data_IF_396763065671
#
_entry.id   IF_396763065671
#
_cell.length_a   1.000
_cell.length_b   1.000
_cell.length_c   1.000
_cell.angle_alpha   90.00
_cell.angle_beta   90.00
_cell.angle_gamma   90.00
#
_symmetry.space_group_name_H-M   'P 1'
#
loop_
_entity.id
_entity.type
_entity.pdbx_description
1 polymer ?
#
# COMPACT_ATOMS: atom_id res chain seq x y z
N UNK A 1 72.55 -0.92 26.25
CA UNK A 1 72.29 -0.54 25.54
C UNK A 1 71.21 -1.07 24.67
N UNK A 2 69.62 -0.87 25.15
CA UNK A 2 68.93 -1.09 24.18
C UNK A 2 68.03 -0.35 23.49
N UNK A 3 68.02 -0.71 22.33
CA UNK A 3 67.25 0.27 21.08
C UNK A 3 66.13 -0.13 20.94
N UNK A 4 64.81 0.51 20.87
CA UNK A 4 64.01 0.86 20.44
C UNK A 4 63.37 0.38 19.57
N UNK A 5 61.78 -0.28 19.23
CA UNK A 5 60.96 0.27 18.38
C UNK A 5 59.56 -0.42 18.67
N UNK A 6 58.61 0.29 19.69
CA UNK A 6 57.20 -0.25 20.05
C UNK A 6 56.76 0.95 18.64
N UNK A 7 55.82 -0.13 18.32
CA UNK A 7 54.87 0.22 16.77
C UNK A 7 53.65 0.22 17.74
N UNK A 8 53.22 2.04 18.13
CA UNK A 8 52.30 2.39 18.34
C UNK A 8 51.40 2.72 17.50
N UNK A 9 49.82 1.79 16.69
CA UNK A 9 49.27 1.66 15.74
C UNK A 9 47.64 2.21 16.22
N UNK A 10 47.77 3.46 16.07
CA UNK A 10 46.92 4.38 16.56
C UNK A 10 45.94 3.91 15.24
N UNK A 11 44.63 3.26 16.20
CA UNK A 11 43.21 3.19 15.46
C UNK A 11 42.96 4.51 14.97
N UNK A 12 42.58 4.94 14.05
CA UNK A 12 42.07 6.22 13.42
C UNK A 12 40.37 5.99 13.38
N UNK A 13 39.64 6.43 14.70
CA UNK A 13 38.00 5.69 14.36
C UNK A 13 37.77 8.02 13.81
N UNK A 14 37.31 7.32 12.48
CA UNK A 14 36.70 8.45 11.59
C UNK A 14 35.03 7.96 11.69
N UNK A 15 34.60 8.65 12.78
CA UNK A 15 33.22 8.86 13.02
C UNK A 15 32.78 10.17 11.74
N UNK A 16 32.21 9.25 10.91
CA UNK A 16 31.51 9.65 9.60
C UNK A 16 30.20 10.12 10.23
N UNK A 17 30.17 11.08 10.96
CA UNK A 17 28.82 12.20 11.18
C UNK A 17 28.04 12.75 9.77
N UNK A 18 27.19 11.29 9.77
CA UNK A 18 26.01 11.82 8.70
C UNK A 18 24.92 12.92 9.13
N UNK A 19 25.74 13.97 8.76
CA UNK A 19 24.48 15.21 9.02
C UNK A 19 23.54 14.76 7.73
N UNK A 20 22.30 14.27 8.65
CA UNK A 20 21.21 14.52 8.46
C UNK A 20 20.89 15.61 7.81
N UNK A 21 20.70 16.40 6.38
CA UNK A 21 20.02 17.33 6.33
C UNK A 21 18.64 17.30 6.12
N UNK A 22 18.04 18.22 6.87
CA UNK A 22 16.87 18.72 7.32
C UNK A 22 16.23 18.92 5.79
N UNK A 23 16.11 18.36 5.09
CA UNK A 23 15.08 19.28 3.91
C UNK A 23 14.33 20.27 4.50
N UNK A 24 14.09 21.51 4.63
CA UNK A 24 13.78 22.23 4.85
C UNK A 24 12.51 22.77 3.88
N UNK A 25 11.27 21.90 4.12
CA UNK A 25 10.22 22.11 3.71
C UNK A 25 9.75 24.04 3.83
N UNK A 26 9.99 24.68 2.44
CA UNK A 26 9.34 26.39 2.63
C UNK A 26 7.97 26.24 2.79
N UNK A 27 7.50 25.75 3.95
CA UNK A 27 6.08 26.04 4.93
C UNK A 27 5.92 27.24 5.58
N UNK A 28 5.48 28.05 5.92
CA UNK A 28 5.15 29.24 6.78
C UNK A 28 4.76 28.44 8.10
N UNK A 29 6.12 28.58 8.97
CA UNK A 29 6.14 28.31 10.26
C UNK A 29 4.96 28.24 11.16
N UNK A 30 3.69 26.95 11.71
CA UNK A 30 2.96 27.04 12.37
C UNK A 30 2.84 27.50 13.58
N UNK A 31 2.68 28.81 14.45
CA UNK A 31 2.13 29.35 15.38
C UNK A 31 1.92 28.85 16.23
N UNK A 32 1.98 28.99 17.49
CA UNK A 32 1.54 28.30 18.95
C UNK A 32 0.50 28.68 18.86
N UNK A 33 -0.25 29.96 19.13
CA UNK A 33 -1.24 30.22 19.03
C UNK A 33 -2.69 29.72 17.53
N UNK A 34 -2.21 29.23 16.78
CA UNK A 34 -2.64 28.42 15.46
C UNK A 34 -2.94 27.24 15.90
N UNK A 35 -1.55 26.54 16.44
CA UNK A 35 -1.92 25.06 16.82
C UNK A 35 -2.71 24.98 17.98
N UNK A 36 -2.53 25.68 19.28
CA UNK A 36 -3.64 25.49 20.39
C UNK A 36 -5.03 25.84 19.69
N UNK A 37 -5.08 26.23 19.11
CA UNK A 37 -6.53 27.06 18.70
C UNK A 37 -6.96 25.66 17.70
N UNK A 38 -6.07 24.99 16.68
CA UNK A 38 -6.59 24.02 15.79
C UNK A 38 -7.11 22.63 16.79
N UNK A 39 -5.66 22.47 17.87
CA UNK A 39 -5.31 21.29 18.87
C UNK A 39 -7.37 21.46 19.71
N UNK A 40 -7.14 22.09 20.65
CA UNK A 40 -8.42 22.46 21.14
C UNK A 40 -9.68 22.76 19.80
N UNK A 41 -9.85 22.64 18.79
CA UNK A 41 -11.28 22.47 17.95
C UNK A 41 -11.08 21.27 17.39
N UNK A 42 -10.14 20.25 17.86
CA UNK A 42 -10.48 18.49 16.69
C UNK A 42 -9.98 17.73 17.99
N UNK A 43 -10.19 18.19 19.55
CA UNK A 43 -9.69 17.23 20.70
C UNK A 43 -10.46 15.81 20.47
N UNK A 44 -11.63 16.65 20.51
CA UNK A 44 -12.90 15.55 20.72
C UNK A 44 -13.25 15.14 19.30
N UNK A 45 -13.16 13.64 18.68
CA UNK A 45 -13.87 13.33 17.66
C UNK A 45 -15.38 12.98 17.33
N UNK A 46 -15.50 14.08 16.26
CA UNK A 46 -17.01 14.47 15.94
C UNK A 46 -17.04 13.58 14.77
N UNK A 47 -18.44 12.50 14.29
CA UNK A 47 -18.59 11.68 13.36
C UNK A 47 -18.17 12.70 12.35
N UNK A 48 -17.87 12.35 11.09
CA UNK A 48 -17.74 12.96 9.73
C UNK A 48 -17.21 14.43 9.67
N UNK A 49 -16.81 14.81 10.92
CA UNK A 49 -15.69 15.85 11.22
C UNK A 49 -14.43 15.77 11.01
N UNK A 50 -13.41 16.21 10.27
CA UNK A 50 -12.20 15.79 10.80
C UNK A 50 -10.63 16.65 9.79
N UNK A 51 -9.89 17.15 10.18
CA UNK A 51 -9.22 18.24 9.74
C UNK A 51 -8.33 17.58 8.86
N UNK A 52 -8.86 17.14 7.26
CA UNK A 52 -8.24 16.36 6.59
C UNK A 52 -8.27 17.70 4.96
N UNK A 53 -8.91 18.36 5.05
CA UNK A 53 -8.39 19.70 4.06
C UNK A 53 -6.61 20.01 4.06
N UNK A 54 -5.98 20.15 3.05
CA UNK A 54 -4.70 20.18 2.66
C UNK A 54 -4.15 21.63 3.54
N UNK A 55 -5.01 22.07 3.83
CA UNK A 55 -4.33 23.83 4.19
C UNK A 55 -4.31 23.13 5.80
N UNK A 56 -4.91 22.62 6.43
CA UNK A 56 -4.49 22.09 7.74
C UNK A 56 -3.75 21.00 8.05
N UNK A 57 -2.62 20.53 7.04
CA UNK A 57 -1.79 19.50 7.36
C UNK A 57 -0.72 19.92 8.38
N UNK A 58 -0.02 20.97 7.75
CA UNK A 58 0.82 21.44 8.51
C UNK A 58 0.54 21.64 10.44
N UNK A 59 -0.81 22.40 10.89
CA UNK A 59 -1.55 22.10 11.79
C UNK A 59 -1.58 20.72 12.46
N UNK A 60 -2.18 19.58 11.67
CA UNK A 60 -2.07 18.74 11.82
C UNK A 60 -1.21 17.51 11.95
N UNK A 61 0.00 17.65 11.92
CA UNK A 61 1.44 17.42 12.21
C UNK A 61 2.01 17.61 13.00
N UNK A 62 1.62 19.08 13.48
CA UNK A 62 2.29 19.84 14.56
C UNK A 62 1.50 19.03 15.65
N UNK A 63 0.22 18.95 15.77
CA UNK A 63 -0.21 18.65 16.60
C UNK A 63 -0.17 17.24 17.21
N UNK A 64 0.46 16.36 15.96
CA UNK A 64 0.21 14.87 16.63
C UNK A 64 2.26 15.04 17.03
N UNK A 65 3.22 15.99 16.54
CA UNK A 65 3.97 16.01 16.76
C UNK A 65 4.10 16.36 18.55
N UNK A 66 3.38 17.16 19.04
CA UNK A 66 2.86 17.69 20.31
C UNK A 66 2.65 17.00 21.26
N UNK A 67 1.47 16.15 20.69
CA UNK A 67 0.52 15.00 21.76
C UNK A 67 0.84 14.03 20.41
N UNK A 68 1.51 13.00 20.56
CA UNK A 68 1.75 11.56 19.54
C UNK A 68 0.55 11.15 19.72
N UNK A 69 -0.26 10.51 21.59
CA UNK A 69 -1.27 10.03 21.76
C UNK A 69 -2.71 10.16 21.54
N UNK A 70 -2.51 11.78 20.91
CA UNK A 70 -4.02 12.14 20.86
C UNK A 70 -4.58 12.12 19.71
N UNK A 71 -5.82 12.20 19.24
CA UNK A 71 -6.13 11.89 17.85
C UNK A 71 -5.77 12.06 16.47
N UNK A 72 -4.84 12.57 16.91
CA UNK A 72 -3.71 13.23 15.53
C UNK A 72 -3.78 11.86 14.69
N UNK A 73 -3.15 10.98 14.70
CA UNK A 73 -2.51 9.31 13.93
C UNK A 73 -3.96 9.24 13.25
N UNK A 74 -5.12 9.15 14.08
CA UNK A 74 -6.57 8.73 13.61
C UNK A 74 -6.63 10.11 12.43
N UNK A 75 -6.20 10.96 12.65
CA UNK A 75 -6.68 11.58 11.57
C UNK A 75 -5.92 11.78 10.10
N UNK A 76 -4.40 11.19 10.44
CA UNK A 76 -4.05 11.33 9.12
C UNK A 76 -4.37 10.03 8.67
N UNK A 77 -4.67 8.75 9.44
CA UNK A 77 -5.35 7.19 8.51
C UNK A 77 -6.73 8.19 7.96
N UNK A 78 -7.77 8.81 8.54
CA UNK A 78 -8.46 9.49 7.77
C UNK A 78 -8.42 10.37 6.63
N UNK A 79 -7.63 10.84 6.52
CA UNK A 79 -7.36 12.02 5.27
C UNK A 79 -6.26 11.04 4.16
N UNK A 80 -5.58 10.08 4.74
CA UNK A 80 -5.51 9.12 3.43
C UNK A 80 -6.57 7.85 2.88
N UNK A 81 -7.49 7.61 3.83
CA UNK A 81 -8.74 7.14 3.20
C UNK A 81 -9.30 7.54 2.52
N UNK A 82 -9.73 9.25 2.63
CA UNK A 82 -10.06 9.89 1.85
C UNK A 82 -8.75 10.02 0.29
N UNK A 83 -7.83 10.34 0.25
CA UNK A 83 -6.98 10.10 -0.77
C UNK A 83 -7.25 8.76 -1.43
N UNK A 84 -7.56 8.16 -0.93
CA UNK A 84 -8.26 6.52 -1.91
C UNK A 84 -9.36 6.47 -2.28
N UNK A 85 -9.92 7.32 -1.35
CA UNK A 85 -11.85 7.46 -2.23
C UNK A 85 -11.82 8.27 -3.48
N UNK A 86 -10.89 9.86 -3.14
CA UNK A 86 -10.81 10.50 -4.65
C UNK A 86 -10.00 10.16 -5.77
N UNK A 87 -9.12 9.08 -5.12
CA UNK A 87 -8.36 8.37 -6.62
C UNK A 87 -9.23 7.14 -6.87
N UNK A 88 -10.07 7.07 -7.23
CA UNK A 88 -10.87 5.21 -7.67
C UNK A 88 -11.78 6.75 -8.45
N UNK A 89 -12.11 8.24 -8.71
CA UNK A 89 -12.34 8.73 -9.84
C UNK A 89 -11.52 9.85 -10.97
N UNK A 90 -10.15 9.35 -10.39
CA UNK A 90 -9.07 9.95 -11.19
C UNK A 90 -8.37 8.77 -12.23
N UNK A 91 -8.26 9.78 -13.36
CA UNK A 91 -6.98 9.29 -14.51
C UNK A 91 -5.93 8.87 -14.06
N UNK A 92 -5.08 8.06 -14.91
CA UNK A 92 -3.57 7.67 -14.35
C UNK A 92 -2.78 8.11 -13.57
N UNK A 93 -3.06 9.83 -14.33
CA UNK A 93 -1.56 10.98 -13.97
C UNK A 93 -2.18 11.87 -12.71
N UNK A 94 -3.58 11.88 -12.48
CA UNK A 94 -4.15 12.19 -11.52
C UNK A 94 -4.24 11.58 -10.30
N UNK A 95 -4.42 10.35 -10.15
CA UNK A 95 -3.81 8.75 -9.41
C UNK A 95 -2.88 9.39 -8.52
N UNK A 96 -1.63 8.87 -9.52
CA UNK A 96 -0.14 9.49 -9.54
C UNK A 96 0.13 10.72 -8.53
N UNK A 97 -0.51 12.00 -9.21
CA UNK A 97 0.35 12.97 -8.45
C UNK A 97 -0.74 12.66 -6.91
N UNK A 98 -1.61 12.48 -6.90
CA UNK A 98 -2.70 12.25 -5.57
C UNK A 98 -2.15 11.17 -4.68
N UNK A 99 -1.23 10.40 -4.74
CA UNK A 99 -0.64 9.37 -4.08
C UNK A 99 0.79 10.01 -3.77
N UNK A 100 1.24 10.54 -4.65
CA UNK A 100 2.84 11.56 -4.17
C UNK A 100 2.61 12.49 -3.66
N UNK A 101 1.49 13.38 -3.32
CA UNK A 101 1.21 14.07 -2.85
C UNK A 101 0.94 13.96 -1.01
N UNK A 102 0.26 12.57 -0.96
CA UNK A 102 -0.07 12.11 0.22
C UNK A 102 1.02 11.67 1.00
N UNK A 103 2.36 11.34 0.72
CA UNK A 103 3.57 10.78 1.03
C UNK A 103 4.15 12.19 2.25
N UNK A 104 3.99 13.42 1.29
CA UNK A 104 4.05 14.63 2.59
C UNK A 104 3.36 14.99 3.61
N UNK A 105 2.96 14.00 4.18
CA UNK A 105 2.19 13.88 5.09
C UNK A 105 2.54 12.87 6.18
N UNK A 106 1.96 11.55 5.29
CA UNK A 106 2.43 10.39 5.83
C UNK A 106 3.90 9.99 6.47
N UNK A 107 4.90 10.09 5.15
CA UNK A 107 6.02 9.78 6.12
C UNK A 107 6.75 11.05 7.25
N UNK A 108 6.20 12.12 7.49
CA UNK A 108 6.30 12.90 8.71
C UNK A 108 5.91 12.45 10.29
N UNK A 109 4.55 11.89 9.68
CA UNK A 109 3.66 11.46 10.62
C UNK A 109 4.30 9.73 10.93
N UNK A 110 4.47 8.98 10.34
CA UNK A 110 4.92 7.87 10.78
C UNK A 110 6.68 7.93 11.56
N UNK A 111 7.61 9.03 10.79
CA UNK A 111 8.24 9.47 11.43
C UNK A 111 8.40 9.68 12.71
N UNK A 112 7.18 10.50 13.66
CA UNK A 112 6.83 11.33 14.64
C UNK A 112 6.32 9.96 15.34
N UNK A 113 5.59 9.12 14.68
CA UNK A 113 5.26 7.95 15.45
C UNK A 113 6.36 6.94 15.83
N UNK A 114 7.02 6.78 15.18
CA UNK A 114 8.35 6.12 15.52
C UNK A 114 9.18 6.38 16.41
N UNK A 115 9.41 7.84 16.63
CA UNK A 115 10.44 8.15 17.64
C UNK A 115 9.41 8.08 19.02
N UNK A 116 8.20 8.16 18.88
CA UNK A 116 7.10 8.46 20.27
C UNK A 116 7.53 6.81 20.69
N UNK A 117 7.14 5.89 19.57
CA UNK A 117 7.15 4.87 20.37
C UNK A 117 8.67 3.85 20.79
N UNK A 118 9.64 4.68 20.30
CA UNK A 118 11.02 4.42 20.53
C UNK A 118 10.64 5.32 22.19
N UNK A 119 10.37 6.42 22.44
CA UNK A 119 10.59 7.14 23.87
C UNK A 119 9.22 6.67 24.71
N UNK A 120 8.33 5.55 24.44
CA UNK A 120 7.36 4.69 25.33
C UNK A 120 7.17 3.50 24.68
N UNK A 121 8.10 2.33 24.43
CA UNK A 121 7.98 1.29 23.91
C UNK A 121 6.84 -0.01 24.70
N UNK A 122 6.17 0.46 26.04
CA UNK A 122 5.18 -0.28 26.42
C UNK A 122 4.04 0.26 25.99
N UNK A 123 3.72 1.16 25.12
CA UNK A 123 2.46 1.84 24.84
C UNK A 123 1.83 1.12 23.93
N UNK A 124 1.13 0.26 23.97
CA UNK A 124 0.71 -0.42 22.85
C UNK A 124 -0.32 0.28 21.78
N UNK A 125 -1.28 1.42 22.46
CA UNK A 125 -2.00 2.07 21.08
C UNK A 125 -1.07 3.01 20.40
N UNK A 126 0.19 3.98 21.05
CA UNK A 126 1.68 3.58 19.79
C UNK A 126 1.96 3.36 19.19
N UNK A 127 2.29 1.81 19.46
CA UNK A 127 2.61 0.73 18.76
C UNK A 127 1.82 0.38 17.50
N UNK A 128 0.43 0.17 17.09
CA UNK A 128 -0.44 0.48 15.99
C UNK A 128 -0.23 1.31 15.14
N UNK A 129 0.05 2.48 15.18
CA UNK A 129 0.08 3.45 14.16
C UNK A 129 0.63 3.76 12.93
N UNK A 130 2.18 3.11 13.55
CA UNK A 130 3.66 3.41 12.24
C UNK A 130 3.39 2.16 11.49
N UNK A 131 2.73 1.31 12.20
CA UNK A 131 2.31 -0.11 10.95
C UNK A 131 1.64 -0.02 10.39
N UNK A 132 0.68 0.70 10.36
CA UNK A 132 -0.62 1.38 9.63
C UNK A 132 -0.14 1.98 8.70
N UNK A 133 0.45 3.30 9.34
CA UNK A 133 0.91 4.48 7.98
C UNK A 133 1.75 3.83 7.40
N UNK A 134 2.69 3.03 7.74
CA UNK A 134 3.68 2.22 6.86
C UNK A 134 3.22 1.74 5.64
N UNK A 135 2.35 0.65 5.91
CA UNK A 135 1.02 0.33 4.79
C UNK A 135 0.64 1.18 3.72
N UNK A 136 0.41 2.48 3.79
CA UNK A 136 -0.07 3.58 3.38
C UNK A 136 0.98 4.08 2.78
N UNK A 137 2.15 4.38 3.11
CA UNK A 137 3.07 4.62 2.63
C UNK A 137 3.62 3.73 1.32
N UNK A 138 3.94 2.13 1.97
CA UNK A 138 4.25 1.89 0.42
C UNK A 138 2.90 1.67 -0.56
N UNK A 139 1.75 1.72 0.02
CA UNK A 139 1.01 2.08 -1.42
C UNK A 139 0.57 2.85 -1.99
N UNK A 140 1.34 4.39 -1.39
CA UNK A 140 1.47 5.73 -1.99
C UNK A 140 2.53 5.56 -2.68
N UNK A 141 3.57 4.74 -2.59
CA UNK A 141 4.81 4.68 -3.11
C UNK A 141 4.66 4.40 -4.14
N UNK A 142 3.93 3.14 -4.26
CA UNK A 142 3.98 2.08 -5.83
C UNK A 142 2.62 3.10 -6.33
N UNK A 143 1.67 3.74 -6.07
CA UNK A 143 0.96 4.58 -6.89
C UNK A 143 1.50 5.78 -7.46
N UNK A 144 2.57 6.14 -6.56
CA UNK A 144 3.48 7.48 -7.36
C UNK A 144 4.72 7.08 -8.06
N UNK A 145 5.05 6.01 -8.39
CA UNK A 145 5.76 5.34 -9.49
C UNK A 145 7.22 5.85 -8.42
N UNK A 146 7.34 5.57 -7.24
CA UNK A 146 8.98 6.06 -6.55
C UNK A 146 8.87 4.64 -6.28
N UNK A 147 10.73 4.07 -5.88
CA UNK A 147 11.23 3.24 -5.42
C UNK A 147 10.89 2.14 -5.93
N UNK A 148 10.47 1.59 -7.05
CA UNK A 148 10.09 0.79 -8.18
C UNK A 148 10.74 -0.79 -7.77
N UNK A 149 12.05 -0.18 -8.34
CA UNK A 149 13.41 -0.87 -8.29
C UNK A 149 13.48 -1.92 -6.84
N UNK A 150 13.60 -1.16 -5.57
CA UNK A 150 13.27 -1.88 -4.44
C UNK A 150 11.83 -2.81 -4.53
N UNK A 151 11.14 -2.31 -4.64
CA UNK A 151 9.61 -2.82 -4.43
C UNK A 151 9.77 -4.77 -5.00
N UNK A 152 10.04 -3.94 -6.91
CA UNK A 152 10.48 -5.38 -7.31
C UNK A 152 11.13 -5.86 -6.92
N UNK A 153 12.58 -5.76 -6.38
CA UNK A 153 13.47 -6.91 -5.81
C UNK A 153 12.57 -7.33 -4.76
N UNK A 154 12.15 -6.75 -3.31
CA UNK A 154 11.39 -7.71 -2.90
C UNK A 154 10.29 -8.34 -3.32
N UNK A 155 9.16 -7.86 -3.99
CA UNK A 155 8.21 -9.01 -4.81
C UNK A 155 9.16 -10.32 -4.87
N UNK A 156 10.17 -10.18 -6.10
CA UNK A 156 11.09 -10.75 -6.80
C UNK A 156 11.34 -12.03 -5.44
N UNK A 157 12.47 -11.42 -4.63
CA UNK A 157 12.87 -12.08 -3.76
C UNK A 157 11.43 -12.72 -2.14
N UNK A 158 10.19 -12.07 -2.14
CA UNK A 158 9.09 -12.93 -1.57
C UNK A 158 8.80 -14.25 -2.51
N UNK A 159 8.57 -14.12 -3.78
CA UNK A 159 8.61 -15.37 -5.08
C UNK A 159 9.89 -16.29 -4.48
N UNK A 160 10.53 -15.70 -4.89
CA UNK A 160 11.99 -17.39 -4.45
C UNK A 160 11.95 -17.91 -3.31
N UNK A 161 11.71 -17.09 -2.04
CA UNK A 161 11.50 -17.66 -0.73
C UNK A 161 10.40 -18.69 -0.76
N UNK A 162 9.41 -18.39 -1.28
CA UNK A 162 8.35 -19.33 -1.12
C UNK A 162 8.13 -20.35 -1.93
N UNK A 163 8.76 -21.36 -1.20
CA UNK A 163 8.92 -22.98 -1.27
C UNK A 163 8.16 -23.59 -0.51
N UNK A 164 7.71 -23.40 0.90
CA UNK A 164 6.57 -24.24 1.31
C UNK A 164 5.24 -24.33 0.55
N UNK A 165 5.07 -25.29 -0.41
CA UNK A 165 3.68 -25.33 -1.08
C UNK A 165 2.58 -26.11 -0.02
N UNK A 166 3.11 -26.32 1.03
CA UNK A 166 2.15 -26.55 2.07
C UNK A 166 1.36 -25.94 2.83
N UNK A 167 1.94 -24.41 3.10
CA UNK A 167 1.75 -23.36 3.72
C UNK A 167 0.37 -23.00 2.99
N UNK A 168 -0.52 -22.61 4.31
CA UNK A 168 -1.60 -21.69 3.65
C UNK A 168 -1.58 -20.58 2.85
N UNK A 169 -0.40 -19.61 2.90
CA UNK A 169 0.20 -18.80 2.50
C UNK A 169 0.68 -18.73 1.27
N UNK A 170 0.95 -20.30 0.68
CA UNK A 170 1.81 -20.15 -0.59
C UNK A 170 1.12 -19.39 -1.44
N UNK A 171 -0.35 -19.78 -1.65
CA UNK A 171 -0.99 -18.74 -2.86
C UNK A 171 -1.40 -17.52 -2.72
N UNK A 172 -1.36 -16.80 -1.58
CA UNK A 172 -1.68 -15.69 -1.12
C UNK A 172 0.09 -14.85 -1.81
N UNK A 173 1.04 -15.47 -1.15
CA UNK A 173 2.26 -14.93 -2.02
C UNK A 173 2.01 -14.83 -3.53
N UNK A 174 1.95 -15.71 -4.24
CA UNK A 174 2.01 -15.75 -5.55
C UNK A 174 1.03 -14.69 -6.34
N UNK A 175 -0.08 -14.88 -5.88
CA UNK A 175 -1.09 -13.72 -6.09
C UNK A 175 -0.39 -12.32 -6.10
N UNK A 176 0.00 -12.19 -4.68
CA UNK A 176 -0.16 -11.00 -4.09
C UNK A 176 1.15 -10.03 -4.87
N UNK A 177 2.04 -10.87 -4.86
CA UNK A 177 3.88 -10.30 -4.96
C UNK A 177 3.35 -10.59 -6.35
N UNK A 178 2.81 -11.27 -7.85
CA UNK A 178 2.92 -11.14 -8.95
C UNK A 178 1.83 -10.19 -9.19
N UNK A 179 0.46 -9.78 -8.44
CA UNK A 179 -0.06 -8.61 -8.31
C UNK A 179 0.72 -7.22 -8.79
N UNK A 180 1.77 -7.22 -7.46
CA UNK A 180 2.61 -5.72 -7.26
C UNK A 180 3.89 -5.50 -8.23
N UNK A 181 4.30 -6.96 -9.41
CA UNK A 181 5.13 -6.84 -9.56
C UNK A 181 4.51 -6.40 -11.22
N UNK A 182 3.10 -6.95 -11.74
CA UNK A 182 2.35 -6.46 -12.70
C UNK A 182 1.90 -4.86 -12.89
N UNK A 183 1.83 -4.28 -11.22
CA UNK A 183 1.66 -2.86 -11.18
C UNK A 183 2.81 -2.08 -11.08
N UNK A 184 4.02 -2.50 -10.41
CA UNK A 184 5.25 -2.14 -11.18
C UNK A 184 5.52 -1.66 -12.49
N UNK A 185 5.54 -3.03 -13.09
CA UNK A 185 5.30 -2.70 -14.98
C UNK A 185 5.10 -1.76 -15.62
N UNK A 186 3.21 -1.83 -14.98
CA UNK A 186 2.71 -0.82 -15.46
C UNK A 186 3.72 0.82 -15.55
N UNK A 187 3.70 0.79 -13.98
CA UNK A 187 4.09 2.19 -13.81
C UNK A 187 5.86 2.53 -14.26
N UNK A 188 6.52 1.49 -14.74
CA UNK A 188 7.64 1.50 -15.72
C UNK A 188 7.12 1.93 -17.34
N UNK A 189 6.20 1.40 -18.02
CA UNK A 189 5.73 1.43 -18.99
C UNK A 189 5.62 0.26 -19.63
N UNK A 190 5.60 -1.16 -18.91
CA UNK A 190 6.35 -2.38 -19.64
C UNK A 190 4.58 -3.55 -19.70
N UNK A 191 3.73 -2.90 -20.17
CA UNK A 191 2.93 -3.42 -20.70
C UNK A 191 3.02 -4.88 -20.88
N UNK A 192 3.81 -5.72 -21.68
CA UNK A 192 3.67 -7.11 -21.82
C UNK A 192 4.24 -7.57 -20.47
N UNK A 193 5.13 -7.13 -19.85
CA UNK A 193 5.57 -7.41 -18.86
C UNK A 193 4.44 -7.71 -17.43
N UNK A 194 3.45 -6.32 -17.60
CA UNK A 194 2.04 -6.71 -16.61
C UNK A 194 1.33 -7.66 -17.29
N UNK A 195 1.39 -7.79 -17.97
CA UNK A 195 0.09 -8.56 -18.40
C UNK A 195 0.38 -10.20 -18.43
N UNK A 196 2.01 -10.11 -18.82
CA UNK A 196 2.18 -11.53 -18.34
C UNK A 196 2.58 -11.87 -16.67
N UNK A 197 2.60 -10.74 -15.63
CA UNK A 197 2.14 -10.71 -14.29
C UNK A 197 0.98 -10.99 -13.98
N UNK A 198 0.22 -10.15 -14.40
CA UNK A 198 -1.41 -10.79 -13.80
C UNK A 198 -1.93 -11.76 -14.27
N UNK A 199 -1.37 -12.52 -15.52
CA UNK A 199 -1.46 -14.29 -15.71
C UNK A 199 -0.87 -15.09 -14.68
N UNK A 200 0.51 -14.63 -14.64
CA UNK A 200 0.95 -15.59 -13.07
C UNK A 200 0.14 -15.63 -11.94
N UNK A 201 -0.22 -14.29 -11.54
CA UNK A 201 -1.07 -14.52 -9.96
C UNK A 201 -2.50 -15.48 -10.20
N UNK A 202 -2.94 -14.93 -11.32
CA UNK A 202 -4.21 -15.70 -11.58
C UNK A 202 -4.02 -17.41 -12.06
N UNK A 203 -2.54 -17.74 -12.01
CA UNK A 203 -1.94 -19.46 -11.92
C UNK A 203 -1.74 -19.87 -10.85
N UNK A 204 -2.09 -19.14 -9.24
CA UNK A 204 -2.40 -19.43 -7.77
C UNK A 204 -3.14 -20.73 -7.93
N UNK A 205 -2.35 -21.90 -7.06
CA UNK A 205 -2.91 -22.38 -6.43
C UNK A 205 -4.85 -22.18 -5.48
N UNK A 206 -4.61 -21.00 -5.55
CA UNK A 206 -5.42 -20.23 -4.24
C UNK A 206 -4.86 -20.42 -2.98
N UNK A 207 -5.98 -20.21 -1.74
CA UNK A 207 -5.72 -19.64 -0.59
C UNK A 207 -6.93 -20.14 0.35
N UNK A 208 -6.94 -20.47 1.28
CA UNK A 208 -8.23 -19.73 2.02
C UNK A 208 -8.86 -18.52 2.11
N UNK A 209 -7.90 -17.81 1.82
CA UNK A 209 -8.62 -16.27 1.82
C UNK A 209 -9.00 -15.95 0.08
N UNK A 210 -8.18 -16.11 -0.92
CA UNK A 210 -8.72 -16.22 -2.13
C UNK A 210 -9.59 -16.94 -2.27
N UNK A 211 -10.27 -18.29 -2.07
CA UNK A 211 -11.07 -18.86 -2.65
C UNK A 211 -12.68 -18.58 -1.38
N UNK A 212 -12.44 -17.82 -1.00
CA UNK A 212 -13.24 -17.06 0.16
C UNK A 212 -13.99 -15.76 -0.35
N UNK A 213 -12.93 -14.49 -0.22
CA UNK A 213 -13.34 -13.19 -0.56
C UNK A 213 -13.01 -13.22 -1.78
N UNK A 214 -11.72 -13.79 -2.39
CA UNK A 214 -11.98 -13.52 -3.75
C UNK A 214 -9.88 -12.75 -4.19
N UNK A 215 -9.63 -12.37 -5.07
CA UNK A 215 -8.45 -11.77 -5.06
C UNK A 215 -8.86 -10.09 -5.42
N UNK A 216 -7.91 -9.34 -5.27
CA UNK A 216 -8.10 -8.05 -5.54
C UNK A 216 -7.39 -7.76 -6.96
N UNK A 217 -8.30 -7.01 -7.51
CA UNK A 217 -9.10 -6.79 -9.35
C UNK A 217 -8.36 -5.82 -9.46
N UNK A 218 -7.46 -4.88 -9.05
CA UNK A 218 -6.75 -3.55 -9.48
C UNK A 218 -5.83 -3.50 -10.31
N UNK A 219 -4.48 -4.86 -10.61
CA UNK A 219 -4.50 -5.23 -11.90
C UNK A 219 -5.20 -5.25 -13.28
N UNK A 220 -5.80 -5.99 -12.62
CA UNK A 220 -7.01 -6.46 -13.44
C UNK A 220 -7.51 -5.15 -14.57
N UNK A 221 -7.83 -4.59 -13.72
CA UNK A 221 -8.63 -2.96 -14.01
C UNK A 221 -7.75 -2.05 -14.62
N UNK A 222 -6.68 -1.79 -14.23
CA UNK A 222 -5.52 -0.97 -14.89
C UNK A 222 -4.90 -1.45 -16.23
N UNK A 223 -5.15 -2.88 -16.38
CA UNK A 223 -4.80 -3.44 -17.51
C UNK A 223 -6.38 -3.31 -18.22
N UNK A 224 -7.36 -3.51 -18.09
CA UNK A 224 -8.48 -3.25 -19.19
C UNK A 224 -8.63 -2.01 -19.35
N UNK A 225 -8.18 -0.77 -18.20
CA UNK A 225 -8.63 0.59 -18.78
C UNK A 225 -7.36 0.94 -19.69
N UNK A 226 -6.38 0.11 -19.91
CA UNK A 226 -5.20 0.49 -21.05
C UNK A 226 -5.68 -0.42 -22.65
N UNK A 227 -6.84 -1.02 -22.37
CA UNK A 227 -7.67 -1.90 -23.52
C UNK A 227 -6.98 -3.11 -23.39
N UNK A 228 -6.20 -3.21 -22.72
CA UNK A 228 -6.11 -5.31 -22.86
C UNK A 228 -6.98 -6.48 -22.24
N UNK A 229 -8.09 -6.28 -23.17
CA UNK A 229 -9.32 -7.34 -22.17
C UNK A 229 -9.14 -8.21 -22.29
N UNK A 230 -8.24 -9.10 -23.65
CA UNK A 230 -8.47 -10.07 -24.03
C UNK A 230 -7.51 -11.21 -22.34
N UNK A 231 -6.51 -10.42 -22.54
CA UNK A 231 -5.36 -10.78 -21.36
C UNK A 231 -6.11 -10.62 -20.12
N UNK A 232 -7.02 -9.79 -19.75
CA UNK A 232 -7.88 -9.84 -18.59
C UNK A 232 -9.00 -11.15 -18.02
N UNK A 233 -9.71 -10.86 -19.64
CA UNK A 233 -10.34 -12.34 -20.38
C UNK A 233 -9.71 -13.41 -19.26
N UNK A 234 -8.25 -13.89 -20.22
CA UNK A 234 -7.75 -15.33 -19.91
C UNK A 234 -7.84 -14.87 -18.23
N UNK A 235 -7.33 -13.75 -17.86
CA UNK A 235 -6.83 -14.01 -15.82
C UNK A 235 -8.23 -14.35 -15.29
N UNK A 236 -9.44 -13.64 -15.74
CA UNK A 236 -10.79 -14.21 -15.01
C UNK A 236 -10.88 -15.66 -15.02
N UNK A 237 -10.71 -16.14 -16.05
CA UNK A 237 -10.97 -17.95 -16.54
C UNK A 237 -10.15 -18.39 -15.43
N UNK A 238 -8.97 -17.79 -15.42
CA UNK A 238 -7.98 -18.37 -14.42
C UNK A 238 -8.18 -18.46 -12.75
N UNK A 239 -8.92 -17.09 -12.45
CA UNK A 239 -9.46 -16.81 -11.32
C UNK A 239 -10.50 -18.17 -10.85
N UNK A 240 -11.74 -18.50 -11.85
CA UNK A 240 -12.64 -18.86 -11.80
C UNK A 240 -12.28 -20.03 -11.32
N UNK A 241 -11.04 -20.86 -11.54
CA UNK A 241 -10.64 -22.14 -11.05
C UNK A 241 -10.69 -22.61 -9.37
N UNK A 242 -10.53 -21.05 -8.62
CA UNK A 242 -10.29 -21.11 -7.41
C UNK A 242 -11.59 -20.45 -6.36
N UNK A 243 -11.96 -19.48 -7.11
CA UNK A 243 -12.88 -18.67 -6.61
C UNK A 243 -14.33 -18.98 -6.83
N UNK A 244 -14.62 -19.23 -8.02
CA UNK A 244 -15.68 -19.39 -8.34
C UNK A 244 -15.76 -20.52 -9.48
N UNK A 245 -15.70 -21.63 -8.60
CA UNK A 245 -15.91 -22.87 -8.86
C UNK A 245 -16.48 -23.74 -8.26
N UNK A 246 -17.86 -24.63 -7.87
CA UNK A 246 -19.12 -24.47 -7.55
C UNK A 246 -18.47 -25.94 -7.18
N UNK A 247 -17.85 -26.94 -8.08
CA UNK A 247 -17.43 -28.33 -8.19
C UNK A 247 -16.69 -28.89 -7.11
N UNK A 248 -15.52 -27.64 -7.15
CA UNK A 248 -14.66 -27.57 -5.73
C UNK A 248 -14.95 -27.77 -4.64
N UNK A 249 -16.78 -27.44 -4.31
CA UNK A 249 -17.27 -27.01 -3.07
C UNK A 249 -17.93 -28.30 -2.57
N UNK A 250 -18.18 -28.53 -1.05
CA UNK A 250 -18.83 -29.82 -0.96
C UNK A 250 -19.99 -29.22 -0.41
N UNK A 251 -19.97 -27.76 0.35
CA UNK A 251 -21.23 -27.56 1.21
C UNK A 251 -21.98 -26.56 0.13
N UNK A 252 -23.67 -26.74 0.67
CA UNK A 252 -24.51 -26.16 -0.15
C UNK A 252 -24.41 -24.69 -0.37
N UNK A 253 -24.12 -23.51 0.53
CA UNK A 253 -23.76 -22.62 0.69
C UNK A 253 -22.73 -22.12 0.09
N UNK A 254 -21.62 -22.55 0.32
CA UNK A 254 -20.18 -22.49 -0.73
C UNK A 254 -20.47 -22.76 -2.38
N UNK A 255 -21.13 -23.82 -2.37
CA UNK A 255 -21.62 -23.99 -4.05
C UNK A 255 -22.51 -22.36 -4.28
N UNK A 256 -23.67 -22.42 -3.36
CA UNK A 256 -24.37 -21.12 -3.84
C UNK A 256 -23.48 -20.19 -4.08
N UNK A 257 -22.43 -19.76 -3.39
CA UNK A 257 -21.51 -18.21 -3.70
C UNK A 257 -20.83 -18.56 -4.85
N UNK A 258 -19.87 -19.82 -5.38
CA UNK A 258 -19.40 -19.96 -6.49
C UNK A 258 -19.61 -20.08 -7.42
N UNK A 259 -21.02 -20.22 -7.51
CA UNK A 259 -22.22 -20.01 -8.73
C UNK A 259 -22.63 -18.34 -8.79
N UNK A 260 -22.45 -18.14 -7.91
CA UNK A 260 -22.79 -16.61 -7.88
C UNK A 260 -21.12 -15.68 -8.06
N UNK A 261 -20.63 -15.71 -7.77
CA UNK A 261 -19.30 -15.39 -8.30
C UNK A 261 -18.75 -15.48 -9.65
N UNK A 262 -19.12 -17.24 -10.49
CA UNK A 262 -19.40 -17.28 -11.53
C UNK A 262 -19.87 -16.80 -12.65
N UNK A 263 -21.65 -16.10 -12.12
CA UNK A 263 -22.31 -15.26 -12.70
C UNK A 263 -21.84 -13.91 -12.81
N UNK A 264 -21.15 -13.72 -12.27
CA UNK A 264 -20.63 -12.37 -11.94
C UNK A 264 -19.38 -12.45 -12.80
N UNK A 265 -18.14 -12.94 -12.63
CA UNK A 265 -17.11 -13.24 -13.89
C UNK A 265 -17.36 -13.14 -15.40
N UNK A 266 -18.21 -14.17 -15.84
CA UNK A 266 -19.55 -14.08 -16.47
C UNK A 266 -19.72 -12.76 -17.37
N UNK A 267 -20.23 -11.98 -16.44
CA UNK A 267 -21.00 -10.60 -16.56
C UNK A 267 -19.75 -9.46 -17.14
N UNK A 268 -18.43 -9.59 -16.14
CA UNK A 268 -17.49 -8.89 -16.21
C UNK A 268 -16.71 -9.06 -17.78
N UNK A 269 -16.94 -10.73 -18.04
CA UNK A 269 -16.20 -10.82 -19.65
C UNK A 269 -17.13 -10.58 -20.57
N UNK A 270 -18.20 -10.30 -20.58
CA UNK A 270 -19.85 -9.66 -21.42
C UNK A 270 -19.07 -7.97 -21.54
N UNK A 271 -18.58 -7.36 -20.60
CA UNK A 271 -18.36 -6.29 -20.52
C UNK A 271 -16.98 -5.48 -21.45
N UNK A 272 -16.11 -6.64 -21.06
CA UNK A 272 -14.82 -6.71 -21.50
C UNK A 272 -14.60 -7.01 -22.82
N UNK A 273 -15.68 -8.00 -23.46
CA UNK A 273 -15.83 -7.99 -24.77
C UNK A 273 -16.05 -6.91 -25.69
N UNK A 274 -17.38 -6.32 -24.85
CA UNK A 274 -17.93 -4.85 -25.50
C UNK A 274 -16.80 -3.74 -25.26
N UNK A 275 -15.72 -4.16 -24.84
CA UNK A 275 -14.64 -2.76 -24.58
C UNK A 275 -14.83 -1.80 -23.69
N UNK A 276 -15.83 -2.50 -22.42
CA UNK A 276 -15.60 -1.75 -20.98
C UNK A 276 -15.41 -2.26 -19.72
N UNK A 277 -14.55 -1.47 -19.19
CA UNK A 277 -14.22 -1.68 -17.81
C UNK A 277 -15.23 -1.75 -16.96
N UNK A 278 -15.20 -3.11 -16.03
CA UNK A 278 -16.60 -3.34 -15.04
C UNK A 278 -16.98 -2.17 -13.69
N UNK A 279 -18.14 -2.26 -13.84
CA UNK A 279 -18.42 -0.90 -13.29
C UNK A 279 -19.32 -2.02 -12.09
N UNK A 280 -18.29 -2.48 -11.57
CA UNK A 280 -18.56 -3.45 -10.06
C UNK A 280 -17.80 -2.74 -9.14
N UNK A 281 -18.28 -2.90 -7.53
CA UNK A 281 -17.55 -2.61 -6.54
C UNK A 281 -16.45 -3.03 -5.90
N UNK A 282 -16.30 -4.68 -6.31
CA UNK A 282 -15.32 -5.76 -6.36
C UNK A 282 -14.21 -5.15 -7.52
N UNK A 283 -14.58 -4.68 -8.48
CA UNK A 283 -13.88 -4.41 -9.47
C UNK A 283 -13.28 -3.00 -9.42
N UNK A 284 -13.47 -2.12 -7.97
CA UNK A 284 -12.97 -0.33 -8.07
C UNK A 284 -11.67 -0.35 -7.02
#
# INVERSE_FOLDING_TARGET
MKTTRAISMLASGLLIAVALSACKTNQSPVTTAQLDAFMKRWETYEAFKTPVDPKDEPLLLAALEKDPKGPWATYVIMKFSQTRFEARQLDNAGRTARYRASLNYLKPARDTLARAVEANPEDKELQHFPNEIKTYISLATLEAGLDLADIKSDAEAALANNTDTQSWNYGNIIYDQHSLLGRVALREGKLDEAKRHLLEAGRTPGSPQLNSYGPNFILARELAEKGEFDTVIEFLDLVARFWANPDERTEANSKCVANDHLKLLNAWKQELRAGKVPDHGTWK
#
